data_IF_699352135678
#
_entry.id   IF_699352135678
#
_cell.length_a   1.000
_cell.length_b   1.000
_cell.length_c   1.000
_cell.angle_alpha   90.00
_cell.angle_beta   90.00
_cell.angle_gamma   90.00
#
_symmetry.space_group_name_H-M   'P 1'
#
loop_
_entity.id
_entity.type
_entity.pdbx_description
1 polymer ?
#
# COMPACT_ATOMS: atom_id res chain seq x y z
N UNK A 1 -10.50 -25.35 -20.84
CA UNK A 1 -11.18 -24.35 -20.46
C UNK A 1 -10.74 -23.44 -19.41
N UNK A 2 -9.98 -21.94 -19.52
CA UNK A 2 -9.76 -21.39 -17.78
C UNK A 2 -10.85 -21.28 -17.31
N UNK A 3 -10.93 -21.32 -15.68
CA UNK A 3 -11.65 -20.66 -14.89
C UNK A 3 -11.36 -19.28 -15.18
N UNK A 4 -13.16 -19.07 -14.43
CA UNK A 4 -13.55 -17.23 -13.92
C UNK A 4 -12.01 -16.71 -13.12
N UNK A 5 -11.31 -17.73 -12.41
CA UNK A 5 -10.56 -16.99 -11.55
C UNK A 5 -9.07 -16.57 -12.10
N UNK A 6 -9.14 -17.80 -13.41
CA UNK A 6 -7.91 -17.87 -14.48
C UNK A 6 -7.64 -16.48 -15.48
N UNK A 7 -9.05 -16.38 -15.72
CA UNK A 7 -9.01 -15.65 -16.58
C UNK A 7 -9.56 -13.84 -15.92
N UNK A 8 -9.87 -13.56 -14.44
CA UNK A 8 -9.59 -12.55 -13.96
C UNK A 8 -7.80 -12.68 -13.57
N UNK A 9 -7.56 -13.10 -12.98
CA UNK A 9 -5.75 -13.44 -13.15
C UNK A 9 -5.40 -12.79 -14.17
N UNK A 10 -5.08 -13.44 -14.83
CA UNK A 10 -4.87 -12.49 -16.41
C UNK A 10 -5.27 -11.23 -16.92
N UNK A 11 -6.61 -11.28 -16.77
CA UNK A 11 -6.85 -9.80 -16.91
C UNK A 11 -6.40 -8.29 -15.45
N UNK A 12 -5.92 -8.87 -14.39
CA UNK A 12 -5.17 -8.31 -13.42
C UNK A 12 -3.87 -8.06 -13.68
N UNK A 13 -3.47 -9.18 -14.22
CA UNK A 13 -1.74 -9.28 -15.29
C UNK A 13 -1.72 -8.15 -16.36
N UNK A 14 -2.89 -8.00 -17.23
CA UNK A 14 -2.88 -7.34 -18.45
C UNK A 14 -2.72 -5.94 -17.50
N UNK A 15 -3.81 -5.32 -16.85
CA UNK A 15 -4.20 -4.37 -16.47
C UNK A 15 -2.75 -3.62 -15.75
N UNK A 16 -2.11 -4.36 -15.06
CA UNK A 16 -0.94 -4.23 -14.18
C UNK A 16 0.26 -3.64 -15.05
N UNK A 17 0.37 -4.24 -16.50
CA UNK A 17 1.59 -4.17 -17.61
C UNK A 17 0.70 -2.73 -18.04
N UNK A 18 -0.41 -2.47 -18.50
CA UNK A 18 -0.71 -1.23 -18.72
C UNK A 18 -0.46 0.01 -17.78
N UNK A 19 -0.70 -0.36 -16.82
CA UNK A 19 -0.90 0.69 -15.36
C UNK A 19 0.68 1.10 -15.48
N UNK A 20 1.77 0.40 -15.51
CA UNK A 20 3.57 0.18 -15.51
C UNK A 20 4.01 0.94 -16.85
N UNK A 21 3.27 0.41 -18.15
CA UNK A 21 3.38 1.78 -19.18
C UNK A 21 2.57 3.37 -18.99
N UNK A 22 2.12 3.49 -17.88
CA UNK A 22 1.64 5.08 -18.06
C UNK A 22 -0.07 5.05 -18.61
N UNK A 23 -0.38 3.83 -19.01
CA UNK A 23 -2.28 3.92 -19.40
C UNK A 23 -3.16 3.90 -18.70
N UNK A 24 -2.94 4.54 -17.76
CA UNK A 24 -3.78 4.39 -16.57
C UNK A 24 -5.34 4.15 -16.88
N UNK A 25 -5.84 5.15 -17.84
CA UNK A 25 -7.00 4.49 -18.30
C UNK A 25 -8.04 3.33 -18.76
N UNK A 26 -6.61 2.34 -19.72
CA UNK A 26 -7.10 1.32 -19.93
C UNK A 26 -6.53 0.07 -18.88
N UNK A 27 -5.88 0.70 -18.01
CA UNK A 27 -5.76 -0.11 -16.63
C UNK A 27 -6.96 -0.26 -16.06
N UNK A 28 -7.75 0.72 -15.89
CA UNK A 28 -8.87 0.99 -15.09
C UNK A 28 -10.07 0.29 -15.48
N UNK A 29 -10.09 0.13 -16.57
CA UNK A 29 -10.87 -0.43 -17.18
C UNK A 29 -10.59 -2.08 -17.51
N UNK A 30 -9.53 -2.30 -17.29
CA UNK A 30 -8.89 -3.90 -17.80
C UNK A 30 -8.93 -4.88 -15.90
N UNK A 31 -8.38 -3.51 -15.16
CA UNK A 31 -8.82 -4.15 -13.48
C UNK A 31 -10.08 -4.04 -13.33
N UNK A 32 -11.59 -3.32 -13.71
CA UNK A 32 -12.84 -3.49 -13.65
C UNK A 32 -13.10 -4.35 -14.38
N UNK A 33 -12.93 -5.26 -15.97
CA UNK A 33 -13.15 -6.40 -16.43
C UNK A 33 -12.76 -7.56 -15.17
N UNK A 34 -11.51 -7.55 -15.01
CA UNK A 34 -11.19 -8.37 -13.47
C UNK A 34 -11.98 -9.24 -12.80
N UNK A 35 -12.83 -7.52 -11.63
CA UNK A 35 -13.20 -7.65 -10.96
C UNK A 35 -14.68 -8.12 -11.16
N UNK A 36 -15.16 -8.04 -12.16
CA UNK A 36 -16.36 -8.29 -12.62
C UNK A 36 -16.27 -9.68 -13.25
N UNK A 37 -15.00 -10.46 -13.65
CA UNK A 37 -15.10 -11.61 -13.73
C UNK A 37 -15.15 -12.60 -12.72
N UNK A 38 -14.62 -12.22 -11.89
CA UNK A 38 -14.05 -12.48 -10.69
C UNK A 38 -13.47 -11.89 -9.34
N UNK A 39 -13.84 -11.42 -8.55
CA UNK A 39 -13.22 -10.18 -7.65
C UNK A 39 -12.20 -10.67 -6.95
N UNK A 40 -11.14 -9.97 -6.72
CA UNK A 40 -10.35 -10.41 -5.63
C UNK A 40 -9.86 -8.99 -5.11
N UNK A 41 -9.12 -9.69 -3.84
CA UNK A 41 -8.69 -7.75 -2.88
C UNK A 41 -7.28 -7.77 -4.08
N UNK A 42 -6.46 -8.42 -4.93
CA UNK A 42 -5.53 -7.93 -5.45
C UNK A 42 -5.67 -7.31 -6.51
N UNK A 43 -7.05 -7.03 -7.22
CA UNK A 43 -7.54 -6.40 -8.18
C UNK A 43 -7.86 -5.03 -7.96
N UNK A 44 -8.89 -5.30 -6.89
CA UNK A 44 -9.24 -4.07 -5.95
C UNK A 44 -8.63 -3.06 -5.78
N UNK A 45 -7.35 -3.54 -4.85
CA UNK A 45 -6.08 -2.72 -4.40
C UNK A 45 -5.76 -2.17 -5.25
N UNK A 46 -5.38 -2.81 -6.68
CA UNK A 46 -4.28 -2.34 -7.60
C UNK A 46 -4.99 -1.05 -8.35
N UNK A 47 -6.49 -1.25 -8.52
CA UNK A 47 -7.72 -0.52 -8.89
C UNK A 47 -7.18 0.64 -8.40
N UNK A 48 -7.23 0.51 -6.89
CA UNK A 48 -6.83 2.06 -6.01
C UNK A 48 -5.86 2.73 -6.13
N UNK A 49 -4.89 1.64 -6.19
CA UNK A 49 -3.55 2.52 -6.74
C UNK A 49 -3.24 3.36 -8.26
N UNK A 50 -4.28 2.67 -9.02
CA UNK A 50 -4.39 3.43 -10.09
C UNK A 50 -5.05 4.76 -10.41
N UNK A 51 -6.21 4.48 -9.21
CA UNK A 51 -6.74 5.59 -8.91
C UNK A 51 -6.28 6.66 -8.55
N UNK A 52 -4.72 6.26 -7.38
CA UNK A 52 -4.35 7.72 -6.93
C UNK A 52 -2.90 8.28 -7.37
N UNK A 53 -2.86 7.18 -8.91
CA UNK A 53 -1.63 8.25 -9.63
C UNK A 53 -2.48 9.53 -10.33
N UNK A 54 -4.33 9.09 -10.20
CA UNK A 54 -5.29 10.52 -11.26
C UNK A 54 -5.46 11.54 -9.90
N UNK A 55 -4.79 11.13 -8.53
CA UNK A 55 -5.39 12.17 -7.61
C UNK A 55 -6.75 11.95 -7.24
N UNK A 56 -7.20 10.74 -7.47
CA UNK A 56 -8.25 10.25 -7.20
C UNK A 56 -8.46 9.37 -5.98
N UNK A 57 -8.38 10.12 -5.14
CA UNK A 57 -7.87 9.58 -3.83
C UNK A 57 -9.03 8.46 -2.87
N UNK A 58 -10.49 9.36 -2.77
CA UNK A 58 -11.64 9.01 -2.27
C UNK A 58 -11.97 7.62 -2.83
N UNK A 59 -12.18 7.59 -4.34
CA UNK A 59 -11.91 6.21 -5.11
C UNK A 59 -11.00 5.26 -4.80
N UNK A 60 -9.93 5.87 -4.35
CA UNK A 60 -8.75 4.42 -4.31
C UNK A 60 -8.97 3.96 -2.67
N UNK A 61 -9.20 4.90 -2.24
CA UNK A 61 -9.96 4.17 -0.69
C UNK A 61 -10.62 3.32 -0.70
N UNK A 62 -12.13 4.03 -1.83
CA UNK A 62 -13.08 2.97 -1.55
C UNK A 62 -13.05 1.86 -2.29
N UNK A 63 -12.03 1.34 -3.12
CA UNK A 63 -11.63 0.12 -3.69
C UNK A 63 -10.61 -0.60 -2.73
N UNK A 64 -9.72 0.03 -1.72
CA UNK A 64 -9.25 -0.81 -1.00
C UNK A 64 -9.94 -1.57 0.11
N UNK A 65 -11.05 -0.38 0.81
CA UNK A 65 -12.16 -1.04 1.35
C UNK A 65 -12.80 -2.50 0.89
N UNK A 66 -13.00 -2.24 -0.67
CA UNK A 66 -13.56 -3.69 -1.23
C UNK A 66 -12.68 -4.75 -1.31
N UNK A 67 -11.37 -3.93 -1.04
CA UNK A 67 -10.12 -5.22 -0.94
C UNK A 67 -10.37 -6.57 -0.42
N UNK A 68 -10.55 -5.00 0.98
CA UNK A 68 -10.53 -6.28 2.67
C UNK A 68 -11.58 -6.55 2.67
N UNK A 69 -12.49 -6.80 2.25
CA UNK A 69 -14.32 -7.34 2.10
C UNK A 69 -13.88 -8.49 1.68
N UNK A 70 -13.49 -8.57 0.54
CA UNK A 70 -12.80 -9.40 -0.53
C UNK A 70 -11.77 -10.50 1.16
N UNK A 71 -10.65 -10.55 0.91
CA UNK A 71 -9.62 -10.93 1.69
C UNK A 71 -9.26 -9.89 3.09
N UNK A 72 -9.92 -10.03 4.43
CA UNK A 72 -9.36 -9.07 5.22
C UNK A 72 -7.90 -9.55 6.01
N UNK A 73 -7.14 -10.54 5.48
CA UNK A 73 -5.92 -11.01 5.83
C UNK A 73 -5.07 -10.33 4.91
N UNK A 74 -5.17 -9.67 3.28
CA UNK A 74 -4.23 -9.43 2.34
C UNK A 74 -3.76 -7.81 2.79
N UNK A 75 -2.88 -7.60 3.29
CA UNK A 75 -2.29 -6.51 3.84
C UNK A 75 -2.18 -4.71 3.47
N UNK A 76 -1.82 -5.04 2.15
CA UNK A 76 -1.79 -3.98 1.07
C UNK A 76 -2.73 -3.00 1.17
N UNK A 77 -4.11 -3.04 1.05
CA UNK A 77 -5.13 -2.31 1.19
C UNK A 77 -5.02 -1.36 2.15
N UNK A 78 -4.82 -2.24 3.78
CA UNK A 78 -4.52 -1.30 4.75
C UNK A 78 -3.09 -0.43 4.40
N UNK A 79 -2.26 -0.79 4.34
CA UNK A 79 -0.75 0.19 4.05
C UNK A 79 -1.33 1.88 2.93
N UNK A 80 -2.23 0.89 2.15
CA UNK A 80 -2.98 1.99 0.88
C UNK A 80 -3.99 3.33 1.53
N UNK A 81 -4.63 2.75 2.21
CA UNK A 81 -5.05 3.55 3.01
C UNK A 81 -4.67 4.38 3.62
N UNK A 82 -4.01 4.23 4.27
CA UNK A 82 -2.68 4.44 5.19
C UNK A 82 -2.33 5.49 4.53
N UNK A 83 -1.44 5.40 3.32
CA UNK A 83 -0.94 5.97 2.65
C UNK A 83 -1.46 7.42 1.64
N UNK A 84 -2.65 7.13 1.46
CA UNK A 84 -3.62 7.86 0.91
C UNK A 84 -4.23 9.21 1.84
N UNK A 85 -4.51 8.22 3.06
CA UNK A 85 -4.90 9.44 4.31
C UNK A 85 -3.89 10.11 4.33
N UNK A 86 -2.76 10.41 4.76
CA UNK A 86 -0.82 10.70 4.22
C UNK A 86 -1.10 12.17 3.62
N UNK A 87 -1.26 11.31 2.15
CA UNK A 87 -1.23 12.76 1.05
C UNK A 87 -2.69 13.87 1.03
N UNK A 88 -3.57 12.86 1.88
CA UNK A 88 -4.60 14.34 2.55
C UNK A 88 -4.07 14.95 3.98
N UNK A 89 -2.83 14.61 4.54
CA UNK A 89 -2.72 15.58 5.19
C UNK A 89 -3.32 15.09 6.58
N UNK A 90 -4.15 13.84 6.50
CA UNK A 90 -4.61 13.10 7.78
C UNK A 90 -3.91 12.04 8.54
N UNK A 91 -2.99 12.82 9.07
CA UNK A 91 -2.29 11.89 10.20
C UNK A 91 -2.43 10.76 11.17
N UNK A 92 -3.34 11.29 12.08
CA UNK A 92 -3.45 10.71 12.93
C UNK A 92 -4.75 9.52 12.28
N UNK A 93 -5.75 9.77 11.44
CA UNK A 93 -6.57 9.09 10.69
C UNK A 93 -5.52 7.64 9.77
N UNK A 94 -4.72 7.91 9.79
CA UNK A 94 -3.72 6.69 9.19
C UNK A 94 -2.92 6.12 9.63
N UNK A 95 -2.74 6.36 10.93
CA UNK A 95 -1.85 5.45 11.75
C UNK A 95 -2.47 4.14 11.99
N UNK A 96 -3.82 4.08 12.75
CA UNK A 96 -4.57 2.57 13.09
C UNK A 96 -4.73 1.83 11.45
N UNK A 97 -4.87 2.32 10.42
CA UNK A 97 -4.75 1.79 9.12
C UNK A 97 -2.91 0.78 9.18
N UNK A 98 -1.93 1.48 9.33
CA UNK A 98 -0.94 0.99 9.00
C UNK A 98 -0.68 0.47 9.86
N UNK A 99 -0.71 0.43 11.34
CA UNK A 99 -0.82 -0.76 12.55
C UNK A 99 -1.75 -1.51 12.07
N UNK A 100 -3.11 -2.06 11.25
CA UNK A 100 -3.52 -3.19 11.20
C UNK A 100 -2.98 -3.94 9.85
N UNK A 101 -2.41 -3.31 8.78
CA UNK A 101 -1.45 -2.94 7.68
C UNK A 101 -0.33 -4.73 8.06
N UNK A 102 0.69 -3.79 9.56
CA UNK A 102 1.43 -4.57 10.60
C UNK A 102 1.46 -5.79 10.76
N UNK A 103 0.34 -6.22 11.16
CA UNK A 103 -0.84 -7.53 11.69
C UNK A 103 -2.05 -8.57 10.76
N UNK A 104 -1.74 -8.21 9.63
CA UNK A 104 -2.19 -8.74 8.29
C UNK A 104 -1.15 -9.80 7.84
N UNK A 105 -1.87 -11.29 7.90
CA UNK A 105 -1.23 -12.32 7.67
C UNK A 105 -0.50 -12.67 6.13
N UNK A 106 -1.06 -12.29 4.94
CA UNK A 106 -0.31 -11.90 4.11
C UNK A 106 -0.15 -10.49 3.20
N UNK A 107 0.89 -10.39 3.74
CA UNK A 107 1.66 -8.60 3.33
C UNK A 107 3.03 -9.27 3.22
N UNK A 108 3.82 -8.91 1.44
CA UNK A 108 4.60 -8.37 1.16
C UNK A 108 4.34 -7.01 0.26
N UNK A 109 5.66 -6.14 0.75
CA UNK A 109 6.58 -6.42 1.27
C UNK A 109 6.33 -5.37 2.63
N UNK A 110 6.36 -6.64 3.95
CA UNK A 110 6.48 -5.90 5.21
C UNK A 110 7.08 -4.83 5.88
N UNK A 111 7.67 -4.21 5.34
CA UNK A 111 8.75 -3.27 5.81
C UNK A 111 7.97 -1.57 5.67
N UNK A 112 7.06 -1.63 4.76
CA UNK A 112 5.84 -0.44 4.46
C UNK A 112 5.30 0.37 5.30
N UNK A 113 4.79 -0.85 5.98
CA UNK A 113 3.81 -0.09 7.25
C UNK A 113 4.49 0.82 8.08
N UNK A 114 5.73 -0.35 8.49
CA UNK A 114 6.64 0.47 8.95
C UNK A 114 7.52 2.13 8.86
N UNK A 115 7.76 2.11 7.60
CA UNK A 115 8.77 2.72 6.75
C UNK A 115 7.23 4.40 7.39
N UNK A 116 6.20 4.13 6.76
CA UNK A 116 5.05 5.50 6.57
C UNK A 116 4.53 5.65 8.29
N UNK A 117 4.78 4.70 8.90
CA UNK A 117 4.61 5.33 10.59
C UNK A 117 5.41 6.09 10.82
N UNK A 118 6.70 5.77 10.24
CA UNK A 118 8.11 6.24 10.70
C UNK A 118 8.21 7.97 10.37
N UNK A 119 7.52 7.86 8.90
CA UNK A 119 7.47 8.96 8.34
C UNK A 119 6.13 10.17 9.06
N UNK A 120 4.99 9.89 9.56
CA UNK A 120 4.35 10.16 10.11
C UNK A 120 4.87 11.18 11.32
N UNK A 121 5.64 9.99 12.32
CA UNK A 121 6.14 10.52 13.61
C UNK A 121 7.32 11.25 13.19
N UNK A 122 7.72 11.48 12.38
CA UNK A 122 9.10 12.59 11.61
C UNK A 122 8.10 13.96 11.62
N UNK A 123 7.25 13.95 10.73
CA UNK A 123 5.83 15.07 10.87
C UNK A 123 6.08 15.55 11.90
N UNK A 124 5.13 14.95 12.92
CA UNK A 124 4.69 15.04 14.13
C UNK A 124 5.44 15.67 15.18
N UNK A 125 6.94 15.29 15.02
CA UNK A 125 8.14 15.72 15.72
C UNK A 125 8.66 14.31 16.49
N UNK A 126 7.96 13.60 16.46
CA UNK A 126 8.07 12.28 17.59
C UNK A 126 9.16 11.55 17.21
N UNK A 127 10.56 11.79 17.68
CA UNK A 127 11.68 11.26 16.80
C UNK A 127 12.03 10.05 17.40
N UNK A 128 11.96 9.71 18.27
CA UNK A 128 11.70 8.54 19.51
C UNK A 128 11.33 7.60 18.75
N UNK A 129 9.71 7.60 18.85
CA UNK A 129 8.52 7.07 17.85
C UNK A 129 9.29 6.46 15.96
N UNK A 130 9.79 7.54 15.69
CA UNK A 130 10.09 7.29 14.27
C UNK A 130 11.08 6.54 14.17
N UNK A 131 12.20 6.68 15.18
CA UNK A 131 13.02 5.92 15.13
C UNK A 131 13.04 4.74 15.69
N UNK A 132 12.31 3.96 16.41
CA UNK A 132 11.39 2.14 16.64
C UNK A 132 10.78 1.98 15.51
N UNK A 133 10.28 2.68 14.49
CA UNK A 133 9.87 2.29 13.14
C UNK A 133 10.75 1.57 11.95
N UNK A 134 11.78 2.88 12.05
CA UNK A 134 12.72 2.68 10.59
C UNK A 134 13.66 1.67 11.21
N UNK A 135 13.86 1.01 12.79
CA UNK A 135 14.46 -0.08 13.25
C UNK A 135 13.85 -1.23 12.98
N UNK A 136 12.51 -1.05 13.33
CA UNK A 136 11.68 -2.15 12.41
C UNK A 136 11.76 -2.67 11.36
N UNK A 137 11.85 -1.41 10.35
CA UNK A 137 11.59 -1.56 9.14
C UNK A 137 13.34 -2.10 8.52
N UNK A 138 14.34 -1.48 8.83
CA UNK A 138 15.40 -1.92 8.16
C UNK A 138 15.44 -3.58 8.80
N UNK A 139 14.90 -3.83 9.91
CA UNK A 139 14.83 -5.27 10.41
C UNK A 139 14.43 -6.16 9.38
N UNK A 140 13.29 -5.88 8.70
CA UNK A 140 12.46 -6.63 7.71
C UNK A 140 13.44 -6.28 6.22
N UNK A 141 13.78 -5.58 5.74
CA UNK A 141 14.74 -5.01 4.53
C UNK A 141 16.17 -4.77 5.30
N UNK A 142 16.60 -5.77 4.94
CA UNK A 142 18.29 -5.36 5.63
C UNK A 142 18.58 -5.15 4.24
N UNK A 143 18.28 -5.63 3.33
CA UNK A 143 19.14 -4.65 1.85
C UNK A 143 18.66 -3.58 1.52
N UNK A 144 18.11 -3.01 1.88
CA UNK A 144 17.40 -1.57 1.39
C UNK A 144 18.31 -0.75 1.98
N UNK A 145 19.00 -0.07 0.69
CA UNK A 145 20.00 1.06 1.40
C UNK A 145 19.31 2.59 1.50
N UNK A 146 18.36 2.89 1.05
CA UNK A 146 18.02 3.98 1.01
C UNK A 146 16.86 3.62 2.64
N UNK A 147 16.40 2.81 3.11
CA UNK A 147 16.25 3.11 4.13
C UNK A 147 17.03 2.69 5.19
N UNK A 148 18.08 2.00 5.09
CA UNK A 148 19.17 2.08 5.97
C UNK A 148 20.13 3.77 6.23
N UNK A 149 20.28 4.34 5.40
CA UNK A 149 20.33 5.54 5.11
C UNK A 149 19.85 6.31 6.37
N UNK A 150 18.40 6.45 5.87
CA UNK A 150 17.03 7.10 6.67
C UNK A 150 17.29 6.90 8.19
N UNK A 151 17.92 6.08 8.50
CA UNK A 151 17.83 5.00 9.93
C UNK A 151 19.59 5.62 10.52
N UNK A 152 20.25 5.81 9.33
CA UNK A 152 21.83 6.02 10.35
C UNK A 152 21.72 7.85 10.43
N UNK A 153 21.02 7.89 9.31
CA UNK A 153 20.88 10.05 9.58
C UNK A 153 20.03 10.34 10.72
N UNK A 154 18.56 9.63 11.11
CA UNK A 154 18.24 9.77 11.82
C UNK A 154 18.53 10.12 13.55
N UNK A 155 19.43 8.65 13.50
CA UNK A 155 20.28 8.58 14.88
C UNK A 155 21.31 9.18 15.15
N UNK A 156 22.15 10.01 13.76
CA UNK A 156 22.77 10.98 14.07
C UNK A 156 22.31 12.33 14.69
N UNK A 157 21.15 12.58 14.39
CA UNK A 157 20.36 13.73 14.80
C UNK A 157 19.69 13.42 16.29
N UNK A 158 19.82 12.24 16.75
CA UNK A 158 19.20 12.27 18.41
C UNK A 158 20.40 11.75 19.32
N UNK A 159 21.86 11.51 18.80
CA UNK A 159 22.65 11.64 19.47
C UNK A 159 23.22 13.07 19.27
#
# INVERSE_FOLDING_TARGET
MASERELAIELWREAYRQQMAGDLDAAIETYRRSITTCPTAEAHTFLGWTYSFQGRLEEARAECLRAIEVDPDFGNPYNDIGVYLMQQGKLEEAIPWLERAKQARRYEPRQFPFMNLGRIYLKQGRWWEALHQFEAAVRLAPADAELAKTLHSLRGRLN
#
